data_IF_480800275234
#
_entry.id   IF_480800275234
#
_cell.length_a   1.000
_cell.length_b   1.000
_cell.length_c   1.000
_cell.angle_alpha   90.00
_cell.angle_beta   90.00
_cell.angle_gamma   90.00
#
_symmetry.space_group_name_H-M   'P 1'
#
loop_
_entity.id
_entity.type
_entity.pdbx_description
1 polymer ?
#
# COMPACT_ATOMS: atom_id res chain seq x y z
N UNK A 1 -4.06 -25.23 -45.71
CA UNK A 1 -3.63 -26.20 -45.43
C UNK A 1 -2.78 -26.31 -44.14
N UNK A 2 -3.24 -27.07 -42.92
CA UNK A 2 -2.53 -27.04 -41.85
C UNK A 2 -1.14 -27.20 -41.66
N UNK A 3 -0.14 -26.47 -40.95
CA UNK A 3 0.89 -27.17 -40.52
C UNK A 3 0.75 -25.99 -38.53
N UNK A 4 0.64 -26.83 -37.59
CA UNK A 4 1.42 -27.52 -37.23
C UNK A 4 2.38 -27.09 -35.92
N UNK A 5 2.60 -26.11 -35.00
CA UNK A 5 2.38 -26.83 -33.46
C UNK A 5 3.56 -27.29 -33.55
N UNK A 6 4.33 -27.11 -32.75
CA UNK A 6 5.16 -27.09 -31.20
C UNK A 6 6.33 -26.58 -31.30
N UNK A 7 6.52 -26.00 -29.90
CA UNK A 7 7.05 -26.30 -28.80
C UNK A 7 8.23 -26.82 -27.73
N UNK A 8 8.64 -26.18 -27.35
CA UNK A 8 10.01 -26.02 -26.54
C UNK A 8 11.27 -26.29 -26.95
N UNK A 9 12.13 -25.49 -26.07
CA UNK A 9 12.89 -25.54 -24.52
C UNK A 9 13.52 -24.63 -24.39
N UNK A 10 13.81 -23.99 -23.08
CA UNK A 10 15.02 -23.44 -21.98
C UNK A 10 16.22 -22.72 -23.03
N UNK A 11 16.45 -21.80 -22.09
CA UNK A 11 17.77 -21.11 -21.45
C UNK A 11 18.55 -20.22 -21.58
N UNK A 12 18.54 -18.88 -21.38
CA UNK A 12 19.66 -18.34 -20.98
C UNK A 12 19.37 -17.09 -20.01
N UNK A 13 19.80 -17.37 -19.02
CA UNK A 13 19.51 -16.39 -17.97
C UNK A 13 19.19 -14.99 -17.74
N UNK A 14 18.54 -14.45 -17.45
CA UNK A 14 18.84 -12.94 -17.23
C UNK A 14 19.34 -12.26 -16.40
N UNK A 15 19.75 -11.57 -17.23
CA UNK A 15 21.18 -10.62 -17.16
C UNK A 15 20.36 -10.04 -16.00
N UNK A 16 21.18 -9.71 -14.63
CA UNK A 16 21.00 -9.23 -13.83
C UNK A 16 21.26 -7.43 -13.98
N UNK A 17 21.30 -6.84 -15.20
CA UNK A 17 21.75 -5.49 -15.21
C UNK A 17 20.21 -4.53 -14.72
N UNK A 18 20.67 -4.13 -13.47
CA UNK A 18 19.63 -3.19 -12.67
C UNK A 18 20.13 -1.76 -13.57
N UNK A 19 19.23 -1.28 -14.47
CA UNK A 19 19.53 0.25 -14.82
C UNK A 19 19.81 0.74 -13.54
N UNK A 20 21.25 1.64 -13.40
CA UNK A 20 21.12 2.72 -12.40
C UNK A 20 19.46 3.71 -12.49
N UNK A 21 18.78 3.84 -11.87
CA UNK A 21 17.59 4.78 -11.48
C UNK A 21 18.32 6.09 -11.98
N UNK A 22 18.87 6.72 -12.39
CA UNK A 22 19.20 7.93 -12.57
C UNK A 22 18.13 9.06 -11.20
N UNK A 23 18.27 8.99 -10.18
CA UNK A 23 17.62 9.92 -9.48
C UNK A 23 17.39 11.67 -10.35
N UNK A 24 16.54 12.22 -11.23
CA UNK A 24 16.13 13.27 -11.51
C UNK A 24 15.81 13.54 -10.06
N UNK A 25 16.65 14.49 -9.41
CA UNK A 25 16.07 15.41 -8.19
C UNK A 25 15.26 16.50 -8.85
N UNK A 26 13.96 16.01 -8.38
CA UNK A 26 12.80 16.94 -8.57
C UNK A 26 13.22 18.36 -7.20
N UNK A 27 13.40 19.34 -7.98
CA UNK A 27 12.99 20.80 -7.37
C UNK A 27 12.64 20.61 -6.22
N UNK A 28 12.82 21.14 -5.05
CA UNK A 28 12.70 21.50 -3.52
C UNK A 28 11.15 22.05 -3.27
N UNK A 29 10.41 21.07 -3.18
CA UNK A 29 8.90 21.42 -2.68
C UNK A 29 9.24 21.21 -1.10
N UNK A 30 8.36 22.54 -0.73
CA UNK A 30 8.66 22.53 1.00
C UNK A 30 8.16 21.06 1.52
N UNK A 31 9.13 20.44 1.98
CA UNK A 31 8.94 19.54 2.72
C UNK A 31 7.96 20.14 4.41
N UNK A 32 6.82 20.02 4.14
CA UNK A 32 5.75 20.31 5.30
C UNK A 32 5.62 18.64 5.68
N UNK A 33 6.72 18.24 6.55
CA UNK A 33 6.81 16.88 7.60
C UNK A 33 6.36 17.00 8.72
N UNK A 34 5.18 17.57 9.04
CA UNK A 34 4.45 17.50 9.75
C UNK A 34 4.65 16.16 10.52
N UNK A 35 5.22 16.51 11.88
CA UNK A 35 5.55 15.40 12.47
C UNK A 35 4.22 14.85 13.19
N UNK A 36 3.29 14.34 12.46
CA UNK A 36 1.63 13.93 13.22
C UNK A 36 2.49 13.26 14.05
N UNK A 37 2.05 13.70 14.98
CA UNK A 37 2.41 13.09 16.33
C UNK A 37 1.80 11.64 16.81
N UNK A 38 2.32 10.81 17.35
CA UNK A 38 1.84 9.14 17.70
C UNK A 38 -0.02 9.01 18.14
N UNK A 39 -0.29 10.50 18.86
CA UNK A 39 -1.37 10.96 19.09
C UNK A 39 -2.32 10.92 17.87
N UNK A 40 -2.16 11.44 16.73
CA UNK A 40 -3.27 11.46 15.49
C UNK A 40 -3.49 10.55 14.74
N UNK A 41 -2.30 9.45 14.90
CA UNK A 41 -2.39 8.46 14.23
C UNK A 41 -3.29 7.39 14.94
N UNK A 42 -3.19 7.44 16.55
CA UNK A 42 -4.00 6.57 16.95
C UNK A 42 -5.41 7.08 16.98
N UNK A 43 -5.62 8.26 17.29
CA UNK A 43 -7.00 9.06 16.99
C UNK A 43 -7.94 8.32 15.94
N UNK A 44 -7.10 8.50 14.51
CA UNK A 44 -7.54 8.08 13.00
C UNK A 44 -7.86 6.89 13.19
N UNK A 45 -7.04 5.86 14.15
CA UNK A 45 -7.13 4.27 14.15
C UNK A 45 -8.08 4.11 14.85
N UNK A 46 -8.71 4.58 16.27
CA UNK A 46 -9.46 4.45 17.24
C UNK A 46 -10.81 4.85 16.19
N UNK A 47 -10.91 5.43 15.26
CA UNK A 47 -12.38 6.11 15.24
C UNK A 47 -12.65 5.39 13.90
N UNK A 48 -11.84 4.72 13.25
CA UNK A 48 -12.08 4.07 12.18
C UNK A 48 -12.36 2.47 12.58
N UNK A 49 -11.95 2.39 13.86
CA UNK A 49 -12.42 0.74 14.44
C UNK A 49 -13.65 1.02 15.26
N UNK A 50 -13.85 2.09 15.71
CA UNK A 50 -15.34 2.82 15.87
C UNK A 50 -16.60 2.63 14.91
N UNK A 51 -16.43 3.10 13.47
CA UNK A 51 -16.96 3.46 12.66
C UNK A 51 -17.32 1.77 12.44
N UNK A 52 -16.15 0.73 12.08
CA UNK A 52 -16.32 -0.36 11.68
C UNK A 52 -17.14 -1.64 12.44
N UNK A 53 -17.09 -1.34 13.76
CA UNK A 53 -18.26 -1.64 15.03
C UNK A 53 -19.35 -1.23 14.85
N UNK A 54 -19.73 -0.25 14.38
CA UNK A 54 -20.83 0.53 14.33
C UNK A 54 -21.57 0.01 12.55
N UNK A 55 -20.91 -0.23 12.39
CA UNK A 55 -21.24 -1.15 10.34
C UNK A 55 -21.71 -2.19 10.81
N UNK A 56 -21.13 -2.84 11.64
CA UNK A 56 -20.99 -4.78 11.80
C UNK A 56 -20.17 -5.35 11.20
N UNK A 57 -18.74 -4.39 10.89
CA UNK A 57 -17.60 -5.08 10.45
C UNK A 57 -16.67 -5.77 11.23
N UNK A 58 -16.88 -5.23 12.17
CA UNK A 58 -16.03 -5.84 13.07
C UNK A 58 -16.74 -6.06 14.61
N UNK A 59 -17.49 -7.61 14.47
CA UNK A 59 -17.98 -8.25 15.34
C UNK A 59 -17.35 -8.70 16.86
N UNK A 60 -16.20 -9.10 16.71
CA UNK A 60 -15.45 -9.40 17.88
C UNK A 60 -14.44 -8.68 18.63
N UNK A 61 -14.38 -9.06 19.82
CA UNK A 61 -13.52 -8.16 20.64
C UNK A 61 -12.14 -8.04 20.66
N UNK A 62 -11.22 -9.30 19.64
CA UNK A 62 -10.14 -9.69 19.99
C UNK A 62 -9.96 -8.94 18.70
N UNK A 63 -10.53 -8.45 17.71
CA UNK A 63 -10.73 -8.53 16.24
C UNK A 63 -10.10 -6.50 16.80
N UNK A 64 -10.93 -6.07 17.27
CA UNK A 64 -11.37 -4.64 17.88
C UNK A 64 -9.94 -4.35 18.51
N UNK A 65 -9.50 -5.16 19.55
CA UNK A 65 -8.17 -4.75 20.30
C UNK A 65 -6.74 -5.29 19.08
N UNK A 66 -7.18 -6.22 18.24
CA UNK A 66 -5.80 -6.25 17.17
C UNK A 66 -5.86 -5.24 16.71
N UNK A 67 -7.05 -4.63 15.92
CA UNK A 67 -6.62 -3.22 15.12
C UNK A 67 -6.43 -1.89 15.56
N UNK A 68 -7.36 -1.95 16.58
CA UNK A 68 -6.27 -0.58 17.56
C UNK A 68 -4.94 -0.69 17.66
N UNK A 69 -4.09 -2.15 18.01
CA UNK A 69 -2.75 -2.23 18.06
C UNK A 69 -2.08 -1.95 16.79
N UNK A 70 -2.38 -1.93 15.78
CA UNK A 70 -1.85 -2.13 14.50
C UNK A 70 -1.48 -0.91 14.21
N UNK A 71 -0.75 -0.50 14.12
CA UNK A 71 0.37 0.80 13.41
C UNK A 71 -0.10 0.91 11.97
N UNK A 72 -1.36 0.90 10.89
CA UNK A 72 -1.14 1.18 9.77
C UNK A 72 -0.29 1.88 9.14
N UNK A 73 -0.05 2.90 9.04
CA UNK A 73 0.37 4.17 8.92
C UNK A 73 1.85 3.52 8.34
N UNK A 74 2.61 2.50 9.55
CA UNK A 74 4.17 2.27 9.17
C UNK A 74 4.18 1.07 8.19
N UNK A 75 3.09 1.01 7.60
CA UNK A 75 2.81 -0.15 6.37
C UNK A 75 2.38 0.95 4.78
N UNK A 76 2.34 1.89 4.85
CA UNK A 76 1.72 2.34 3.65
C UNK A 76 2.37 3.68 2.68
N UNK A 77 3.97 3.73 3.55
CA UNK A 77 4.70 4.51 2.44
C UNK A 77 4.33 5.87 2.34
N UNK A 78 4.68 6.41 1.44
CA UNK A 78 4.02 8.45 1.59
C UNK A 78 2.80 8.62 1.20
N UNK A 79 2.20 7.53 1.76
CA UNK A 79 0.68 7.90 1.61
C UNK A 79 0.14 8.93 3.17
N UNK A 80 -0.96 10.00 2.20
CA UNK A 80 -1.20 10.82 3.40
C UNK A 80 -1.86 9.98 4.92
N UNK A 81 -1.50 10.58 5.99
CA UNK A 81 -2.03 10.03 7.52
C UNK A 81 -3.29 9.66 7.08
N UNK A 82 -4.13 10.95 7.14
CA UNK A 82 -5.88 10.48 6.69
C UNK A 82 -6.48 9.55 5.41
N UNK A 83 -5.39 9.76 4.49
CA UNK A 83 -5.89 8.19 3.46
C UNK A 83 -5.43 6.79 4.04
N UNK A 84 -4.27 6.62 4.68
CA UNK A 84 -4.20 5.83 5.33
C UNK A 84 -4.85 4.64 6.21
N UNK A 85 -5.95 5.92 6.79
CA UNK A 85 -7.12 5.34 7.56
C UNK A 85 -8.47 5.54 7.12
N UNK A 86 -8.83 6.08 5.88
CA UNK A 86 -9.95 5.94 5.21
C UNK A 86 -10.53 4.52 5.13
N UNK A 87 -11.38 4.41 5.94
CA UNK A 87 -12.29 3.00 5.84
C UNK A 87 -12.43 2.17 4.84
N UNK A 88 -12.94 3.08 3.88
CA UNK A 88 -13.82 1.89 2.27
C UNK A 88 -12.76 2.84 0.96
N UNK A 89 -11.45 3.71 1.25
CA UNK A 89 -11.02 3.74 -0.03
C UNK A 89 -9.12 2.94 0.20
N UNK A 90 -8.66 1.99 -0.97
CA UNK A 90 -7.81 0.78 -0.49
C UNK A 90 -6.60 1.89 -1.02
N UNK A 91 -5.73 1.28 -0.10
CA UNK A 91 -3.77 1.80 0.22
C UNK A 91 -3.20 1.41 -0.66
N UNK A 92 -3.25 2.15 -2.20
CA UNK A 92 -2.23 1.54 -2.94
C UNK A 92 -0.72 1.78 -3.02
N UNK A 93 -0.68 0.35 -2.59
CA UNK A 93 1.18 0.35 -2.67
C UNK A 93 1.91 0.10 -3.73
N UNK A 94 1.22 -0.78 -4.86
CA UNK A 94 1.91 -1.19 -5.85
C UNK A 94 0.55 -0.93 -6.98
N UNK A 95 1.48 -0.82 -8.29
CA UNK A 95 0.59 -0.31 -9.51
C UNK A 95 1.97 -1.26 -10.73
N UNK A 96 1.25 -1.54 -11.67
CA UNK A 96 1.60 -2.07 -12.68
C UNK A 96 1.71 -1.13 -13.80
N UNK A 97 2.54 -1.25 -15.12
CA UNK A 97 3.06 -0.78 -15.93
C UNK A 97 2.02 0.20 -17.00
N UNK A 98 0.98 -0.69 -16.97
CA UNK A 98 -0.49 0.01 -17.20
C UNK A 98 -1.33 0.78 -16.51
N UNK A 99 -0.65 1.09 -15.30
CA UNK A 99 -1.84 1.41 -14.58
C UNK A 99 -2.34 0.73 -13.19
N UNK A 100 -2.57 -0.25 -13.41
CA UNK A 100 -3.54 -1.13 -13.12
C UNK A 100 -3.02 -1.49 -11.34
N UNK A 101 -3.89 -1.52 -10.21
CA UNK A 101 -3.88 -2.05 -8.96
C UNK A 101 -3.57 -2.80 -8.99
N UNK A 102 -2.05 -3.33 -8.47
CA UNK A 102 -1.85 -5.20 -7.59
C UNK A 102 -2.13 -5.34 -6.19
N UNK A 103 -2.58 -5.95 -6.04
CA UNK A 103 -2.88 -6.75 -4.87
C UNK A 103 -1.42 -7.55 -4.30
#
# INVERSE_FOLDING_TARGET
MRERMAARRHAAGFPLQRPALRLQTRKDSPMTGVTVGPDRATQLRDEVVDQLIADGTIVSKAVEAAMRKVPRELLTGDVPLEQAYDTYAAVITKVGEDGTHLS
#
